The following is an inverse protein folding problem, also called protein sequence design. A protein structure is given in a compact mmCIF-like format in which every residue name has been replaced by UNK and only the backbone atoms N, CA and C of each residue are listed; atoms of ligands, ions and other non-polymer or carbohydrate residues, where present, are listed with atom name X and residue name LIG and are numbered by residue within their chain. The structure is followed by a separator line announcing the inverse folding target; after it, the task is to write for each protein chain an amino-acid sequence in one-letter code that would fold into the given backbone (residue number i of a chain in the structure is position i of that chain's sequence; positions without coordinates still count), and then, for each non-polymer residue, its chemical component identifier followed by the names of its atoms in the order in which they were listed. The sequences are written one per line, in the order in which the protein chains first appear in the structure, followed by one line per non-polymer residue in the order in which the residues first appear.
data_IF_825855815239
#
_entry.id   IF_825855815239
#
_cell.length_a   1.000
_cell.length_b   1.000
_cell.length_c   1.000
_cell.angle_alpha   90.00
_cell.angle_beta   90.00
_cell.angle_gamma   90.00
#
_symmetry.space_group_name_H-M   'P 1'
#
loop_
_entity.id
_entity.type
_entity.pdbx_description
1 polymer ?
#
# COMPACT_ATOMS: atom_id res chain seq x y z
N UNK A 1 5.11 20.33 12.30
CA UNK A 1 3.87 19.05 12.32
C UNK A 1 3.49 18.38 10.98
N UNK A 2 3.03 19.27 10.36
CA UNK A 2 2.58 18.85 9.04
C UNK A 2 3.32 18.03 8.08
N UNK A 3 4.76 18.30 8.34
CA UNK A 3 5.97 17.50 8.14
C UNK A 3 6.26 16.16 8.65
N UNK A 4 5.96 16.14 9.62
CA UNK A 4 5.97 14.61 9.90
C UNK A 4 5.11 13.54 9.67
N UNK A 5 3.58 14.80 9.55
CA UNK A 5 2.61 13.44 9.02
C UNK A 5 3.09 13.12 7.47
N UNK A 6 3.38 14.27 6.49
CA UNK A 6 4.18 14.03 5.31
C UNK A 6 4.73 12.98 5.36
N UNK A 7 6.03 12.58 6.06
CA UNK A 7 6.80 12.21 5.96
C UNK A 7 6.87 10.83 7.12
N UNK A 8 5.91 10.48 7.37
CA UNK A 8 5.24 9.17 8.00
C UNK A 8 4.19 8.39 6.99
N UNK A 9 3.79 9.08 5.66
CA UNK A 9 2.99 9.13 4.82
C UNK A 9 3.52 8.67 3.72
N UNK A 10 4.62 9.23 3.53
CA UNK A 10 5.93 8.35 2.49
C UNK A 10 6.43 6.99 2.96
N UNK A 11 6.63 7.08 4.04
CA UNK A 11 7.19 5.95 4.57
C UNK A 11 6.60 4.54 4.86
N UNK A 12 5.19 4.95 4.85
CA UNK A 12 4.43 3.76 4.79
C UNK A 12 4.11 3.36 3.47
N UNK A 13 4.13 4.11 2.59
CA UNK A 13 3.72 3.91 0.67
C UNK A 13 5.00 3.52 0.51
N UNK A 14 6.31 3.88 0.76
CA UNK A 14 7.47 2.88 0.39
C UNK A 14 7.06 1.78 1.13
N UNK A 15 6.96 1.55 2.15
CA UNK A 15 6.43 -0.11 2.85
C UNK A 15 5.96 -0.93 1.63
N UNK A 16 4.77 -0.51 1.49
CA UNK A 16 3.96 -0.73 0.82
C UNK A 16 4.58 -1.25 -0.71
N UNK A 17 5.41 -0.40 -0.90
CA UNK A 17 5.64 -0.53 -2.50
C UNK A 17 6.64 -1.95 -2.24
N UNK A 18 7.48 -1.84 -1.52
CA UNK A 18 8.83 -2.32 -0.99
C UNK A 18 7.87 -4.02 -1.02
N UNK A 19 7.39 -4.37 -0.38
CA UNK A 19 6.35 -5.79 0.00
C UNK A 19 5.90 -6.39 -0.97
N UNK A 20 5.31 -4.80 -2.10
CA UNK A 20 5.08 -5.33 -3.51
C UNK A 20 5.74 -6.04 -4.63
N UNK A 21 7.22 -4.66 -4.30
CA UNK A 21 8.14 -4.99 -5.29
C UNK A 21 8.71 -6.28 -5.01
N UNK A 22 8.76 -6.75 -3.89
CA UNK A 22 9.33 -8.12 -3.24
C UNK A 22 8.96 -9.15 -3.33
N UNK A 23 7.63 -9.22 -3.82
CA UNK A 23 6.99 -10.23 -3.62
C UNK A 23 6.34 -10.49 -5.26
N UNK A 24 6.80 -9.93 -5.64
CA UNK A 24 6.79 -10.17 -7.03
C UNK A 24 5.42 -10.19 -8.04
N UNK A 25 4.94 -10.81 -9.23
CA UNK A 25 3.69 -10.56 -9.49
C UNK A 25 2.64 -11.19 -9.17
N UNK A 26 2.84 -11.86 -8.21
CA UNK A 26 1.34 -12.42 -7.60
C UNK A 26 0.86 -11.70 -6.39
N UNK A 27 2.07 -10.28 -6.24
CA UNK A 27 1.33 -9.09 -5.54
C UNK A 27 0.62 -10.06 -4.06
N UNK A 28 -0.29 -9.11 -3.41
CA UNK A 28 -0.96 -9.28 -2.23
C UNK A 28 -1.96 -9.09 -1.66
N UNK A 29 -2.82 -9.39 -1.63
CA UNK A 29 -4.51 -8.80 -0.80
C UNK A 29 -3.95 -7.96 -0.05
N UNK A 30 -5.22 -7.36 -0.12
CA UNK A 30 -5.46 -5.39 0.32
C UNK A 30 -4.96 -5.76 1.94
N UNK A 31 -5.69 -6.60 2.41
CA UNK A 31 -6.10 -7.34 4.06
C UNK A 31 -4.79 -7.71 4.21
N UNK A 32 -4.47 -8.54 3.68
CA UNK A 32 -2.90 -8.91 4.04
C UNK A 32 -1.60 -8.38 4.35
N UNK A 33 -1.71 -6.67 3.32
CA UNK A 33 -0.39 -5.77 3.50
C UNK A 33 -1.21 -5.36 4.81
N UNK A 34 -2.45 -4.73 5.04
CA UNK A 34 -2.73 -4.20 6.58
C UNK A 34 -1.96 -4.76 7.30
N UNK A 35 -2.53 -6.20 7.22
CA UNK A 35 -1.75 -6.94 8.98
C UNK A 35 -0.24 -6.88 9.18
N UNK A 36 0.41 -7.10 7.85
CA UNK A 36 1.88 -7.20 8.02
C UNK A 36 2.47 -5.85 8.37
N UNK A 37 1.53 -4.97 8.19
CA UNK A 37 2.25 -3.53 8.30
C UNK A 37 1.50 -2.60 9.17
N UNK A 38 0.04 -3.39 9.78
CA UNK A 38 -0.35 -3.00 10.97
C UNK A 38 -1.22 -2.02 11.16
N UNK A 39 -1.48 -2.06 9.51
CA UNK A 39 -2.59 -0.92 9.00
C UNK A 39 -3.77 -0.63 9.33
N UNK A 40 -5.24 0.27 10.11
CA UNK A 40 -6.09 -0.04 9.27
C UNK A 40 -6.69 -0.04 8.12
N UNK A 41 -7.99 -1.03 7.90
CA UNK A 41 -8.35 -0.49 6.91
C UNK A 41 -8.21 0.67 5.55
N UNK A 42 -8.72 1.71 6.45
CA UNK A 42 -8.89 3.04 6.02
C UNK A 42 -7.85 3.89 5.40
N UNK A 43 -6.73 3.63 6.35
CA UNK A 43 -5.56 4.44 5.99
C UNK A 43 -4.74 3.60 4.70
N UNK A 44 -4.75 2.31 4.82
CA UNK A 44 -4.25 1.13 3.55
C UNK A 44 -5.14 1.57 2.55
N UNK A 45 -6.20 1.80 2.02
CA UNK A 45 -6.97 2.21 1.26
C UNK A 45 -6.54 3.49 0.75
N UNK A 46 -6.10 4.46 1.08
CA UNK A 46 -5.91 5.68 0.76
C UNK A 46 -4.31 5.75 0.21
N UNK A 47 -3.67 4.66 1.14
CA UNK A 47 -2.28 4.72 0.54
C UNK A 47 -1.95 3.99 -1.04
N UNK A 48 -2.81 3.17 -0.88
CA UNK A 48 -3.01 1.84 -2.04
C UNK A 48 -3.63 2.82 -3.23
N UNK A 49 -4.86 4.13 -2.84
CA UNK A 49 -5.40 4.71 -4.11
C UNK A 49 -4.27 5.67 -4.28
N UNK A 50 -3.37 6.17 -3.34
CA UNK A 50 -2.25 7.18 -3.89
C UNK A 50 -1.03 6.53 -4.99
N UNK A 51 -0.74 5.22 -4.52
CA UNK A 51 0.19 4.58 -4.85
C UNK A 51 -0.32 4.14 -6.66
N UNK A 52 -1.45 3.82 -6.64
CA UNK A 52 -2.45 3.34 -7.74
C UNK A 52 -2.49 4.63 -8.36
N UNK A 53 -3.24 5.92 -8.29
CA UNK A 53 -2.79 7.00 -9.22
C UNK A 53 -1.50 7.35 -9.65
N UNK A 54 -0.39 7.05 -8.61
CA UNK A 54 0.76 7.82 -9.43
C UNK A 54 1.86 6.54 -10.23
N UNK A 55 0.68 5.28 -10.63
CA UNK A 55 1.04 4.30 -11.75
C UNK A 55 1.91 3.65 -10.72
N UNK A 56 1.97 3.54 -9.23
CA UNK A 56 3.53 2.61 -8.82
C UNK A 56 2.90 1.44 -8.80
N UNK A 57 1.64 0.86 -8.47
CA UNK A 57 1.32 -0.60 -8.35
C UNK A 57 0.05 -0.70 -9.05
N UNK A 58 -0.39 -2.00 -9.49
CA UNK A 58 -1.58 -2.06 -10.02
C UNK A 58 -2.70 -2.66 -9.49
N UNK A 59 -3.54 -2.56 -9.58
CA UNK A 59 -4.52 -3.09 -8.85
C UNK A 59 -4.90 -4.70 -9.52
N UNK A 60 -5.44 -5.82 -8.81
CA UNK A 60 -6.21 -7.04 -9.43
C UNK A 60 -7.51 -7.10 -9.45
N UNK A 61 -7.88 -7.04 -10.54
CA UNK A 61 -9.23 -7.00 -10.92
C UNK A 61 -9.95 -8.56 -10.41
N UNK A 62 -9.09 -9.57 -10.25
CA UNK A 62 -9.53 -10.92 -9.64
C UNK A 62 -10.99 -10.72 -9.21
N UNK A 63 -11.14 -9.83 -8.14
CA UNK A 63 -12.27 -10.07 -7.54
C UNK A 63 -12.65 -10.95 -6.57
N UNK A 64 -11.16 -12.12 -6.37
CA UNK A 64 -10.92 -13.00 -5.56
C UNK A 64 -10.27 -12.28 -4.04
N UNK A 65 -9.46 -11.46 -4.39
CA UNK A 65 -8.72 -11.58 -3.55
C UNK A 65 -9.19 -11.11 -2.07
#
# INVERSE_FOLDING_TARGET
MIKALGALAQETRLAIFRLLVQRGPEGYAAGAIGEMLSLPNATLSFHLKELTAAQLITPQPSGRS
#
